data_IF_067380701634
#
_entry.id   IF_067380701634
#
_cell.length_a   1.000
_cell.length_b   1.000
_cell.length_c   1.000
_cell.angle_alpha   90.00
_cell.angle_beta   90.00
_cell.angle_gamma   90.00
#
_symmetry.space_group_name_H-M   'P 1'
#
loop_
_entity.id
_entity.type
_entity.pdbx_description
1 polymer ?
#
# COMPACT_ATOMS: atom_id res chain seq x y z
N UNK A 1 -17.75 8.60 -25.10
CA UNK A 1 -17.10 8.66 -24.07
C UNK A 1 -15.62 9.07 -24.04
N UNK A 2 -14.64 9.73 -23.17
CA UNK A 2 -13.21 10.25 -23.42
C UNK A 2 -12.46 8.24 -22.89
N UNK A 3 -11.75 7.87 -23.98
CA UNK A 3 -10.76 6.44 -23.69
C UNK A 3 -10.23 6.43 -22.18
N UNK A 4 -9.63 7.68 -21.69
CA UNK A 4 -9.05 7.91 -19.88
C UNK A 4 -10.24 7.52 -19.17
N UNK A 5 -11.64 8.54 -19.62
CA UNK A 5 -12.60 7.95 -18.59
C UNK A 5 -13.27 6.40 -18.34
N UNK A 6 -13.23 6.10 -19.85
CA UNK A 6 -13.35 4.24 -19.94
C UNK A 6 -12.39 3.62 -19.03
N UNK A 7 -10.97 3.90 -19.29
CA UNK A 7 -10.05 3.12 -18.47
C UNK A 7 -9.91 2.97 -17.33
N UNK A 8 -10.31 4.61 -16.54
CA UNK A 8 -10.59 4.64 -15.34
C UNK A 8 -11.60 3.78 -14.47
N UNK A 9 -12.42 4.08 -15.26
CA UNK A 9 -13.85 3.11 -15.04
C UNK A 9 -14.17 1.18 -14.70
N UNK A 10 -12.88 1.16 -15.85
CA UNK A 10 -12.57 -0.13 -15.88
C UNK A 10 -11.57 -0.91 -14.75
N UNK A 11 -10.68 -0.09 -14.47
CA UNK A 11 -9.63 0.02 -13.54
C UNK A 11 -10.77 -0.49 -12.09
N UNK A 12 -11.01 0.59 -11.92
CA UNK A 12 -12.20 0.90 -10.15
C UNK A 12 -12.99 0.07 -10.22
N UNK A 13 -13.71 -1.01 -11.44
CA UNK A 13 -14.89 -2.12 -11.43
C UNK A 13 -14.19 -2.82 -11.14
N UNK A 14 -12.86 -3.53 -11.44
CA UNK A 14 -11.71 -4.52 -11.50
C UNK A 14 -11.26 -4.53 -9.89
N UNK A 15 -10.99 -3.61 -9.44
CA UNK A 15 -10.36 -2.80 -8.25
C UNK A 15 -11.17 -3.81 -7.11
N UNK A 16 -12.77 -3.32 -7.30
CA UNK A 16 -13.96 -3.55 -6.33
C UNK A 16 -13.97 -4.74 -6.43
N UNK A 17 -14.06 -5.97 -7.54
CA UNK A 17 -14.31 -7.10 -7.01
C UNK A 17 -12.98 -7.48 -6.43
N UNK A 18 -11.92 -7.18 -6.72
CA UNK A 18 -10.51 -7.48 -5.37
C UNK A 18 -11.07 -7.35 -4.23
N UNK A 19 -11.60 -5.56 -4.24
CA UNK A 19 -11.81 -5.76 -2.38
C UNK A 19 -12.67 -6.39 -2.21
N UNK A 20 -13.91 -6.95 -2.83
CA UNK A 20 -14.97 -7.70 -2.59
C UNK A 20 -14.42 -9.46 -2.04
N UNK A 21 -13.49 -9.92 -2.85
CA UNK A 21 -13.30 -11.04 -2.47
C UNK A 21 -12.24 -10.95 -1.08
N UNK A 22 -11.40 -10.13 -1.27
CA UNK A 22 -10.88 -9.69 0.52
C UNK A 22 -11.80 -9.80 1.58
N UNK A 23 -12.83 -8.53 1.42
CA UNK A 23 -13.90 -8.82 2.39
C UNK A 23 -14.26 -10.35 2.88
N UNK A 24 -14.70 -10.59 1.42
CA UNK A 24 -15.15 -12.18 1.98
C UNK A 24 -14.35 -12.94 2.86
N UNK A 25 -13.10 -13.10 2.33
CA UNK A 25 -12.17 -14.01 2.93
C UNK A 25 -11.96 -13.18 4.63
N UNK A 26 -11.92 -11.92 4.55
CA UNK A 26 -11.58 -11.35 5.97
C UNK A 26 -13.03 -11.83 6.85
N UNK A 27 -14.48 -11.71 6.33
CA UNK A 27 -15.63 -11.77 7.09
C UNK A 27 -15.91 -13.17 7.45
N UNK A 28 -15.21 -14.37 6.96
CA UNK A 28 -15.56 -15.83 6.92
C UNK A 28 -14.44 -16.16 7.81
N UNK A 29 -13.52 -15.71 8.28
CA UNK A 29 -12.52 -15.44 9.42
C UNK A 29 -12.34 -14.84 10.38
N UNK A 30 -13.53 -13.99 10.52
CA UNK A 30 -13.47 -12.79 11.60
C UNK A 30 -12.24 -12.05 11.45
N UNK A 31 -11.44 -11.76 10.44
CA UNK A 31 -10.62 -10.69 10.68
C UNK A 31 -11.10 -9.15 10.71
N UNK A 32 -10.69 -7.98 11.09
CA UNK A 32 -10.79 -7.11 11.51
C UNK A 32 -10.18 -6.18 10.37
N UNK A 33 -11.01 -5.30 9.42
CA UNK A 33 -9.57 -4.28 8.63
C UNK A 33 -10.63 -3.06 8.79
N UNK A 34 -10.32 -2.54 7.98
CA UNK A 34 -10.65 -1.06 7.31
C UNK A 34 -10.32 -0.37 6.38
N UNK A 35 -11.35 0.11 5.33
CA UNK A 35 -11.12 0.71 4.06
C UNK A 35 -9.76 1.84 4.68
N UNK A 36 -8.87 2.05 3.84
CA UNK A 36 -7.87 3.18 4.53
C UNK A 36 -7.54 4.70 3.38
N UNK A 37 -7.27 5.35 3.62
CA UNK A 37 -6.48 6.22 2.70
C UNK A 37 -7.36 6.94 1.66
N UNK A 38 -7.14 6.77 0.41
CA UNK A 38 -8.23 7.51 -0.56
C UNK A 38 -9.38 7.09 -0.78
N UNK A 39 -9.34 5.45 -0.75
CA UNK A 39 -10.34 4.75 -0.10
C UNK A 39 -11.59 5.12 1.05
N UNK A 40 -11.08 5.22 1.84
CA UNK A 40 -11.48 5.76 3.19
C UNK A 40 -12.39 6.78 2.77
N UNK A 41 -11.75 7.96 2.03
CA UNK A 41 -11.67 9.47 1.94
C UNK A 41 -12.91 9.25 0.76
N UNK A 42 -12.73 7.93 -0.17
CA UNK A 42 -14.30 7.87 -0.94
C UNK A 42 -15.11 7.43 -0.51
N UNK A 43 -15.00 6.75 0.39
CA UNK A 43 -16.05 6.13 0.95
C UNK A 43 -16.86 7.06 1.70
N UNK A 44 -16.51 7.91 2.55
CA UNK A 44 -17.11 8.77 3.37
C UNK A 44 -17.72 10.08 2.55
N UNK A 45 -16.92 10.34 1.61
CA UNK A 45 -17.24 11.76 1.04
C UNK A 45 -17.73 11.51 -0.75
N UNK A 46 -17.66 10.58 -1.19
CA UNK A 46 -18.13 10.28 -2.30
C UNK A 46 -19.19 8.83 -2.74
N UNK A 47 -19.61 8.49 -1.32
CA UNK A 47 -20.01 6.70 -1.14
C UNK A 47 -19.44 6.15 -2.50
N UNK A 48 -18.32 6.03 -2.80
CA UNK A 48 -17.32 5.16 -3.97
C UNK A 48 -16.39 5.78 -4.28
N UNK A 49 -15.75 5.30 -5.42
CA UNK A 49 -14.34 5.84 -5.74
C UNK A 49 -14.57 7.50 -5.28
N UNK A 50 -13.17 8.01 -5.30
CA UNK A 50 -12.46 9.28 -6.24
C UNK A 50 -12.34 9.41 -7.14
N UNK A 51 -13.01 10.09 -8.42
CA UNK A 51 -13.21 9.85 -9.94
C UNK A 51 -11.92 10.01 -10.28
N UNK A 52 -10.75 10.54 -9.65
CA UNK A 52 -9.67 10.49 -10.20
C UNK A 52 -8.56 9.35 -10.04
N UNK A 53 -8.69 8.67 -8.92
CA UNK A 53 -8.28 7.98 -7.93
C UNK A 53 -8.77 6.54 -8.42
N UNK A 54 -7.55 5.63 -8.63
CA UNK A 54 -7.22 4.20 -9.71
C UNK A 54 -6.89 2.66 -8.78
N UNK A 55 -6.72 2.87 -7.43
CA UNK A 55 -6.35 2.39 -6.32
C UNK A 55 -7.28 1.95 -4.90
N UNK A 56 -7.00 0.59 -4.38
CA UNK A 56 -7.89 0.57 -2.89
C UNK A 56 -6.91 0.56 -2.50
N UNK A 57 -7.46 0.90 -0.86
CA UNK A 57 -6.45 0.72 -0.10
C UNK A 57 -6.91 -0.09 1.63
N UNK A 58 -6.87 -0.75 2.05
CA UNK A 58 -7.41 -1.60 3.25
C UNK A 58 -6.20 -1.33 4.31
N UNK A 59 -6.54 -1.40 5.59
CA UNK A 59 -5.83 -1.25 6.66
C UNK A 59 -6.09 -2.38 7.28
N UNK A 60 -4.81 -2.56 8.06
CA UNK A 60 -5.14 -3.51 9.12
C UNK A 60 -4.14 -3.62 10.42
N UNK A 61 -4.40 -4.50 11.48
CA UNK A 61 -3.19 -4.59 12.54
C UNK A 61 -2.11 -5.84 12.17
N UNK A 62 -1.16 -6.13 12.47
CA UNK A 62 -0.19 -6.57 12.52
C UNK A 62 -0.79 -8.12 12.88
N UNK A 63 -1.30 -8.28 14.03
CA UNK A 63 -2.37 -9.29 14.42
C UNK A 63 -3.29 -9.63 13.29
N UNK A 64 -4.59 -8.78 13.02
CA UNK A 64 -5.26 -9.06 11.49
C UNK A 64 -4.66 -9.93 10.72
N UNK A 65 -3.27 -9.03 9.94
CA UNK A 65 -2.99 -9.75 9.17
C UNK A 65 -2.00 -10.78 8.90
N UNK A 66 -1.74 -11.46 10.44
CA UNK A 66 -1.03 -12.96 10.41
C UNK A 66 -2.21 -13.50 10.47
N UNK A 67 -3.46 -13.56 11.11
CA UNK A 67 -4.70 -14.46 10.64
C UNK A 67 -4.95 -14.88 9.24
N UNK A 68 -4.88 -13.60 8.66
CA UNK A 68 -4.81 -13.75 6.86
C UNK A 68 -4.32 -13.87 6.25
N UNK A 69 -2.91 -13.87 6.54
CA UNK A 69 -1.77 -14.52 5.97
C UNK A 69 -1.85 -15.80 6.07
N UNK A 70 -2.65 -16.85 7.39
CA UNK A 70 -2.50 -18.04 7.21
C UNK A 70 -3.15 -18.70 6.50
N UNK A 71 -4.68 -17.72 5.96
CA UNK A 71 -5.73 -18.43 5.27
C UNK A 71 -5.82 -18.21 3.91
N UNK A 72 -5.37 -17.15 3.30
CA UNK A 72 -5.53 -16.71 2.09
C UNK A 72 -4.85 -17.10 1.04
N UNK A 73 -4.22 -18.52 1.08
CA UNK A 73 -3.05 -19.58 0.31
C UNK A 73 -4.33 -20.19 -0.33
N UNK A 74 -5.70 -20.80 0.55
CA UNK A 74 -6.61 -21.48 0.71
C UNK A 74 -7.75 -20.99 -0.06
N UNK A 75 -8.04 -19.78 0.56
CA UNK A 75 -8.95 -19.05 0.35
C UNK A 75 -9.37 -18.01 -0.82
N UNK A 76 -7.98 -17.88 -1.39
CA UNK A 76 -7.87 -17.00 -2.71
C UNK A 76 -8.89 -17.64 -3.78
N UNK A 77 -9.96 -16.93 -4.39
CA UNK A 77 -10.17 -17.44 -6.21
C UNK A 77 -9.29 -17.48 -7.08
N UNK A 78 -8.93 -18.36 -7.98
CA UNK A 78 -7.81 -18.39 -8.75
C UNK A 78 -7.72 -17.04 -10.03
N UNK A 79 -9.06 -16.30 -9.71
CA UNK A 79 -9.23 -14.96 -10.96
C UNK A 79 -7.94 -14.02 -9.90
N UNK A 80 -7.57 -14.07 -8.87
CA UNK A 80 -6.45 -12.85 -8.05
C UNK A 80 -5.20 -13.87 -7.85
N UNK A 81 -4.51 -13.01 -7.68
CA UNK A 81 -2.97 -13.36 -7.44
C UNK A 81 -2.34 -12.51 -6.28
N UNK A 82 -1.86 -13.37 -5.01
CA UNK A 82 -1.68 -12.54 -3.48
C UNK A 82 -0.29 -12.69 -3.90
N UNK A 83 0.21 -10.94 -3.80
CA UNK A 83 1.41 -11.15 -3.82
C UNK A 83 2.32 -10.25 -2.91
N UNK A 84 2.94 -11.24 -2.44
CA UNK A 84 4.33 -10.34 -1.41
C UNK A 84 5.68 -10.79 -1.94
N UNK A 85 6.73 -10.45 -1.23
CA UNK A 85 8.42 -11.15 -1.83
C UNK A 85 8.27 -12.39 -1.97
N UNK A 86 7.28 -13.49 -1.38
CA UNK A 86 7.75 -14.60 -1.06
C UNK A 86 6.77 -15.62 -2.25
N UNK A 87 5.66 -14.88 -2.91
CA UNK A 87 4.97 -15.51 -3.77
C UNK A 87 5.16 -14.37 -5.26
N UNK A 88 6.05 -13.79 -5.26
CA UNK A 88 6.32 -13.06 -6.23
C UNK A 88 8.17 -12.38 -5.84
N UNK A 89 9.18 -12.77 -5.94
CA UNK A 89 10.62 -12.66 -5.85
C UNK A 89 11.39 -11.31 -6.01
N UNK A 90 10.60 -10.78 -7.41
CA UNK A 90 11.12 -9.35 -7.48
C UNK A 90 10.36 -8.53 -6.82
N UNK A 91 9.41 -8.60 -6.12
CA UNK A 91 8.63 -7.44 -5.52
C UNK A 91 8.94 -7.10 -3.69
N UNK A 92 9.47 -5.71 -3.90
CA UNK A 92 10.23 -5.38 -2.76
C UNK A 92 9.09 -4.10 -2.05
N UNK A 93 8.02 -4.09 -2.42
CA UNK A 93 6.99 -3.03 -1.70
C UNK A 93 6.92 -3.88 -0.06
N UNK A 94 6.45 -2.35 0.31
CA UNK A 94 6.50 -2.81 1.93
C UNK A 94 5.55 -3.20 2.57
N UNK A 95 4.01 -3.69 1.44
CA UNK A 95 2.53 -4.45 1.97
C UNK A 95 2.44 -5.27 0.82
N UNK A 96 1.89 -6.15 1.17
CA UNK A 96 1.63 -6.80 0.47
C UNK A 96 0.46 -6.40 -0.70
N UNK A 97 -0.16 -7.09 -2.02
CA UNK A 97 -1.05 -6.71 -2.77
C UNK A 97 -2.23 -7.55 -3.11
N UNK A 98 -3.48 -7.85 -3.07
CA UNK A 98 -3.77 -9.12 -4.32
C UNK A 98 -4.13 -7.82 -5.55
N UNK A 99 -4.00 -9.30 -6.55
CA UNK A 99 -4.28 -8.62 -8.22
C UNK A 99 -5.14 -9.34 -8.76
N UNK A 100 -5.56 -8.46 -9.63
CA UNK A 100 -6.63 -9.49 -10.64
C UNK A 100 -5.72 -10.26 -11.35
N UNK A 101 -5.99 -11.16 -12.16
CA UNK A 101 -5.36 -12.04 -12.84
C UNK A 101 -5.77 -11.45 -14.48
N UNK A 102 -7.26 -10.63 -14.51
CA UNK A 102 -8.16 -10.82 -15.59
C UNK A 102 -7.95 -9.12 -16.06
N UNK A 103 -7.71 -8.22 -15.37
CA UNK A 103 -7.10 -7.02 -15.70
C UNK A 103 -6.23 -6.82 -15.57
N UNK A 104 -4.88 -6.57 -16.72
CA UNK A 104 -3.48 -6.10 -16.98
C UNK A 104 -3.17 -4.89 -16.81
N UNK A 105 -2.38 -4.35 -15.74
CA UNK A 105 -2.20 -2.47 -15.42
C UNK A 105 -0.68 -2.82 -15.19
N UNK A 106 -0.05 -2.51 -16.06
CA UNK A 106 1.18 -1.81 -15.79
C UNK A 106 1.93 -0.59 -15.07
N UNK A 107 2.39 -0.14 -14.06
CA UNK A 107 2.73 0.57 -13.17
C UNK A 107 4.14 1.34 -14.02
N UNK A 108 4.24 2.84 -14.04
CA UNK A 108 5.04 3.16 -14.83
C UNK A 108 6.88 3.08 -13.51
N UNK A 109 6.73 3.05 -12.03
CA UNK A 109 7.57 3.00 -11.65
C UNK A 109 8.23 1.31 -11.30
N UNK A 110 6.96 0.80 -12.07
CA UNK A 110 7.56 -1.18 -12.14
C UNK A 110 7.86 -1.38 -13.34
N UNK A 111 8.08 -0.76 -14.44
CA UNK A 111 8.29 -1.08 -16.00
C UNK A 111 9.20 -1.82 -16.05
N UNK A 112 10.39 -1.78 -14.92
CA UNK A 112 11.61 -2.52 -15.00
C UNK A 112 12.00 -3.91 -14.18
N UNK A 113 10.62 -4.00 -13.48
CA UNK A 113 11.09 -5.30 -12.42
C UNK A 113 10.25 -6.45 -12.78
N UNK A 114 10.46 -7.65 -12.69
CA UNK A 114 9.66 -8.65 -13.15
C UNK A 114 8.56 -9.56 -12.33
N UNK A 115 7.72 -8.40 -12.02
CA UNK A 115 6.54 -8.68 -10.96
C UNK A 115 5.24 -9.23 -12.23
N UNK A 116 4.23 -9.84 -11.20
CA UNK A 116 3.13 -9.88 -11.53
C UNK A 116 2.52 -8.81 -11.75
N UNK A 117 1.53 -8.30 -12.93
CA UNK A 117 1.03 -7.14 -13.32
C UNK A 117 -0.58 -7.16 -13.07
N UNK A 118 -1.46 -6.61 -12.91
CA UNK A 118 -2.90 -6.22 -12.83
C UNK A 118 -3.47 -5.47 -11.78
N UNK A 119 -4.83 -5.12 -12.23
CA UNK A 119 -5.49 -3.87 -11.15
C UNK A 119 -5.29 -4.15 -9.55
N UNK A 120 -4.91 -3.72 -8.52
CA UNK A 120 -4.96 -4.23 -6.92
C UNK A 120 -5.82 -3.71 -5.82
N UNK A 121 -5.48 -4.43 -4.84
CA UNK A 121 -5.94 -3.64 -3.61
C UNK A 121 -4.08 -3.64 -2.87
N UNK A 122 -4.26 -2.68 -2.35
CA UNK A 122 -3.19 -2.23 -1.22
C UNK A 122 -3.47 -2.87 0.50
N UNK A 123 -3.03 -3.62 1.08
CA UNK A 123 -3.08 -3.98 2.45
C UNK A 123 -1.82 -3.52 3.45
N UNK A 124 -2.50 -2.53 3.96
CA UNK A 124 -1.76 -1.74 4.93
C UNK A 124 -1.65 -2.18 6.07
N UNK A 125 -0.68 -2.85 6.77
CA UNK A 125 0.00 -3.24 7.92
C UNK A 125 0.38 -2.69 9.08
N UNK A 126 -0.54 -2.18 9.83
CA UNK A 126 0.45 -1.50 11.05
C UNK A 126 0.54 -2.14 12.51
N UNK A 127 1.78 -1.87 12.85
CA UNK A 127 2.40 -2.64 13.47
C UNK A 127 2.36 -1.54 14.79
N UNK A 128 2.32 -2.28 16.02
CA UNK A 128 2.22 -0.85 17.07
C UNK A 128 3.65 -0.70 17.41
N UNK A 129 3.67 0.99 17.95
CA UNK A 129 4.78 1.86 18.39
C UNK A 129 5.40 1.74 19.68
N UNK A 130 6.16 2.07 20.31
CA UNK A 130 5.98 2.55 21.92
C UNK A 130 5.85 3.52 22.03
N UNK A 131 5.33 3.79 23.50
CA UNK A 131 4.58 4.91 23.93
C UNK A 131 5.53 6.34 24.06
N UNK A 132 6.98 5.80 23.91
CA UNK A 132 8.05 7.07 24.16
C UNK A 132 8.38 7.26 22.34
N UNK A 133 7.79 8.51 22.29
CA UNK A 133 7.83 8.64 20.43
C UNK A 133 9.18 8.84 20.08
N UNK A 134 10.33 9.04 20.92
CA UNK A 134 11.52 9.39 20.77
C UNK A 134 12.10 7.99 20.11
N UNK A 135 11.58 6.90 20.41
CA UNK A 135 11.79 5.45 20.55
C UNK A 135 11.47 4.98 19.65
N UNK A 136 10.56 5.19 19.15
CA UNK A 136 9.36 4.93 18.02
C UNK A 136 9.46 6.17 17.17
N UNK A 137 10.63 6.93 16.53
CA UNK A 137 10.79 7.48 15.78
C UNK A 137 12.25 6.55 15.66
N UNK A 138 13.18 6.45 16.32
CA UNK A 138 14.80 5.87 16.16
C UNK A 138 14.36 4.62 15.77
N UNK A 139 13.20 4.20 16.19
CA UNK A 139 12.86 2.27 15.22
C UNK A 139 12.58 2.77 13.95
N UNK A 140 11.43 4.27 13.59
CA UNK A 140 10.74 4.08 12.41
C UNK A 140 12.72 4.79 11.20
N UNK A 141 13.34 5.32 11.78
CA UNK A 141 14.44 5.94 11.12
C UNK A 141 15.47 4.63 10.48
N UNK A 142 15.35 3.39 11.76
CA UNK A 142 15.90 2.33 11.19
C UNK A 142 15.48 1.76 10.01
N UNK A 143 14.20 1.17 10.34
CA UNK A 143 13.26 0.82 9.30
C UNK A 143 12.94 1.60 7.97
N UNK A 144 13.14 2.77 7.72
CA UNK A 144 13.34 3.63 6.49
C UNK A 144 14.65 3.86 5.84
N UNK A 145 15.80 3.90 6.68
CA UNK A 145 17.23 3.64 5.94
C UNK A 145 17.17 2.07 5.24
N UNK A 146 16.61 1.29 5.62
CA UNK A 146 16.73 -0.15 5.02
C UNK A 146 15.64 -0.26 3.98
N UNK A 147 14.82 0.54 4.04
CA UNK A 147 13.26 1.06 2.44
C UNK A 147 14.09 1.33 1.60
N UNK A 148 15.29 2.83 2.32
CA UNK A 148 15.64 3.53 1.51
C UNK A 148 16.77 2.70 0.56
N UNK A 149 17.52 1.82 0.80
CA UNK A 149 18.77 1.11 0.39
C UNK A 149 17.99 0.01 -0.31
N UNK A 150 16.96 -0.55 -0.21
CA UNK A 150 15.82 -1.51 -1.31
C UNK A 150 15.77 -0.39 -2.20
N UNK A 151 14.78 0.45 -2.17
CA UNK A 151 14.56 1.44 -3.39
C UNK A 151 15.32 1.83 -4.17
N UNK A 152 16.86 2.16 -3.69
CA UNK A 152 17.93 2.39 -4.48
C UNK A 152 18.88 1.38 -4.92
N UNK A 153 17.79 0.26 -4.54
CA UNK A 153 18.76 -0.72 -5.42
C UNK A 153 17.79 -1.73 -7.05
N UNK A 154 16.72 -1.36 -6.48
CA UNK A 154 15.54 -2.23 -7.03
C UNK A 154 14.79 -1.16 -8.09
N UNK A 155 14.34 0.09 -7.85
CA UNK A 155 13.84 1.38 -8.40
C UNK A 155 14.63 2.54 -8.78
N UNK A 156 16.30 2.38 -8.73
CA UNK A 156 16.73 3.38 -9.56
C UNK A 156 16.87 3.58 -10.93
N UNK A 157 16.33 4.46 -11.23
CA UNK A 157 16.30 5.36 -12.97
C UNK A 157 16.44 6.43 -12.63
N UNK A 158 16.85 6.89 -14.24
CA UNK A 158 17.05 8.56 -14.19
C UNK A 158 16.08 9.05 -14.73
N UNK A 159 15.06 9.72 -13.68
CA UNK A 159 13.58 10.10 -13.55
C UNK A 159 13.61 11.60 -13.96
N UNK A 160 14.72 12.29 -14.48
CA UNK A 160 15.46 13.82 -14.74
C UNK A 160 14.93 14.74 -13.10
N UNK A 161 15.53 14.21 -11.93
CA UNK A 161 15.01 15.17 -10.95
C UNK A 161 17.04 14.73 -10.20
N UNK A 162 17.21 16.13 -9.94
CA UNK A 162 18.98 16.63 -9.72
C UNK A 162 19.73 16.71 -10.43
N UNK A 163 20.95 16.93 -10.29
CA UNK A 163 21.85 18.01 -10.94
C UNK A 163 22.67 16.44 -12.33
N UNK A 164 22.96 17.13 -13.26
CA UNK A 164 23.11 16.43 -14.65
C UNK A 164 24.38 14.90 -14.09
N UNK A 165 25.11 15.75 -13.16
CA UNK A 165 26.43 14.15 -12.71
C UNK A 165 25.11 13.19 -11.79
N UNK A 166 24.32 13.72 -11.03
CA UNK A 166 22.99 12.29 -10.53
C UNK A 166 22.69 11.76 -11.43
N UNK A 167 22.06 12.30 -11.88
CA UNK A 167 21.48 11.71 -13.56
C UNK A 167 22.25 10.77 -14.28
N UNK A 168 23.73 11.24 -14.20
CA UNK A 168 24.54 10.25 -15.39
C UNK A 168 25.01 8.86 -14.01
N UNK A 169 24.96 9.40 -12.62
CA UNK A 169 25.35 7.96 -11.69
C UNK A 169 23.78 7.25 -11.63
N UNK A 170 22.49 7.87 -11.56
CA UNK A 170 21.51 7.22 -11.36
C UNK A 170 21.35 6.25 -12.82
N UNK A 171 21.97 6.64 -14.10
CA UNK A 171 22.18 5.39 -15.20
C UNK A 171 23.06 4.65 -15.03
N UNK A 172 24.17 4.86 -14.30
CA UNK A 172 25.21 3.47 -14.31
C UNK A 172 24.73 2.89 -13.33
N UNK A 173 24.03 3.36 -12.13
CA UNK A 173 23.91 2.23 -11.48
C UNK A 173 22.25 2.05 -11.77
N UNK A 174 21.27 2.10 -12.39
CA UNK A 174 20.35 1.33 -13.43
C UNK A 174 20.90 0.52 -14.43
N UNK A 175 22.06 0.70 -15.10
CA UNK A 175 22.28 0.22 -16.35
C UNK A 175 23.03 -1.34 -15.48
N UNK A 176 23.97 -1.20 -14.28
CA UNK A 176 24.37 -1.87 -13.73
C UNK A 176 23.49 -2.84 -13.13
N UNK A 177 22.59 -2.21 -12.13
CA UNK A 177 21.31 -3.02 -11.26
C UNK A 177 20.44 -3.78 -12.60
N UNK A 178 20.48 -2.97 -13.52
CA UNK A 178 18.99 -4.34 -14.40
C UNK A 178 20.24 -5.53 -14.65
N UNK A 179 21.32 -5.73 -15.17
CA UNK A 179 22.12 -6.46 -15.34
C UNK A 179 22.20 -7.26 -14.22
N UNK A 180 22.73 -7.04 -13.19
CA UNK A 180 23.66 -7.57 -11.74
C UNK A 180 21.88 -7.94 -10.78
N UNK A 181 21.21 -6.94 -10.97
CA UNK A 181 20.02 -7.02 -9.44
C UNK A 181 19.70 -8.53 -9.42
N UNK A 182 19.28 -9.49 -10.18
CA UNK A 182 18.65 -10.73 -9.72
C UNK A 182 19.60 -11.78 -9.04
N UNK A 183 21.57 -11.39 -9.50
CA UNK A 183 22.41 -12.00 -8.45
C UNK A 183 22.55 -11.11 -7.32
N UNK A 184 22.26 -10.16 -6.93
CA UNK A 184 22.32 -9.13 -6.18
C UNK A 184 21.83 -9.39 -4.67
N UNK A 185 22.52 -10.02 -3.29
CA UNK A 185 22.00 -10.85 -2.69
C UNK A 185 21.25 -9.39 -1.49
N UNK A 186 21.88 -7.87 -1.84
CA UNK A 186 21.87 -7.08 -1.14
C UNK A 186 20.24 -6.80 -0.50
N UNK A 187 19.40 -6.38 -1.81
CA UNK A 187 18.08 -6.39 -1.49
C UNK A 187 17.12 -7.41 -0.57
N UNK A 188 17.64 -8.34 -1.19
CA UNK A 188 16.82 -9.31 -0.58
C UNK A 188 17.35 -9.37 1.16
N UNK A 189 18.33 -9.69 1.76
CA UNK A 189 19.24 -8.69 2.90
C UNK A 189 18.75 -7.97 3.70
N UNK A 190 18.48 -6.82 2.87
CA UNK A 190 17.82 -5.58 3.50
C UNK A 190 16.47 -5.51 3.99
N UNK A 191 15.65 -6.71 3.03
CA UNK A 191 14.20 -6.77 2.90
C UNK A 191 13.98 -7.16 4.47
N UNK A 192 14.37 -8.71 4.65
CA UNK A 192 14.93 -9.69 5.33
C UNK A 192 15.21 -9.03 6.73
N UNK A 193 16.18 -8.02 6.91
CA UNK A 193 16.24 -7.15 7.81
C UNK A 193 15.61 -6.32 8.32
N UNK A 194 14.67 -5.41 7.50
CA UNK A 194 13.38 -4.48 7.82
C UNK A 194 12.39 -5.71 8.25
N UNK A 195 11.84 -6.53 7.71
CA UNK A 195 10.93 -7.08 8.22
C UNK A 195 11.22 -7.93 9.91
N UNK A 196 12.15 -8.24 9.83
CA UNK A 196 12.85 -8.68 11.36
C UNK A 196 13.02 -7.58 12.33
N UNK A 197 13.10 -6.32 11.65
CA UNK A 197 13.31 -5.04 12.94
C UNK A 197 11.47 -4.88 13.00
N UNK A 198 10.41 -4.49 11.82
CA UNK A 198 9.34 -4.65 11.67
C UNK A 198 8.35 -5.90 12.83
N UNK A 199 8.83 -6.78 13.05
CA UNK A 199 8.36 -7.66 13.40
C UNK A 199 8.73 -8.07 14.82
N UNK A 200 9.66 -7.25 15.25
CA UNK A 200 10.06 -6.72 16.48
C UNK A 200 8.77 -6.10 17.81
N UNK A 201 8.64 -5.62 16.89
CA UNK A 201 7.41 -4.30 17.91
C UNK A 201 6.41 -5.35 17.72
N UNK A 202 5.98 -6.30 17.14
CA UNK A 202 4.57 -7.60 17.64
C UNK A 202 4.17 -7.50 18.63
N UNK A 203 5.38 -7.54 19.68
CA UNK A 203 5.29 -7.83 21.08
C UNK A 203 5.63 -6.87 21.99
N UNK A 204 5.37 -5.53 21.74
CA UNK A 204 5.25 -4.79 22.58
C UNK A 204 4.10 -4.82 23.40
N UNK A 205 4.07 -5.00 24.88
CA UNK A 205 3.10 -4.95 25.83
C UNK A 205 2.70 -3.52 26.06
N UNK A 206 3.38 -2.32 26.17
CA UNK A 206 2.82 -1.69 26.84
C UNK A 206 2.71 -0.44 25.22
N UNK A 207 1.83 -0.49 24.27
CA UNK A 207 1.71 0.51 23.14
C UNK A 207 0.35 1.49 23.84
N UNK A 208 0.22 2.84 22.68
CA UNK A 208 -1.14 3.41 22.84
C UNK A 208 -1.36 3.64 21.24
N UNK A 209 -0.53 3.24 20.38
CA UNK A 209 -0.35 3.80 18.89
C UNK A 209 -0.01 2.98 18.19
N UNK A 210 -0.25 2.73 17.05
CA UNK A 210 0.14 2.13 15.92
C UNK A 210 0.90 3.12 14.95
N UNK A 211 1.69 2.35 14.14
CA UNK A 211 2.48 3.07 12.67
C UNK A 211 2.56 2.29 11.44
N UNK A 212 2.57 2.77 10.54
CA UNK A 212 3.06 1.99 8.84
C UNK A 212 4.44 2.13 9.10
N UNK A 213 4.97 1.30 9.68
CA UNK A 213 6.64 1.67 9.53
C UNK A 213 7.30 0.92 8.27
N UNK A 214 7.16 0.09 7.70
CA UNK A 214 7.53 0.01 6.07
C UNK A 214 7.33 0.90 5.15
N UNK A 215 6.29 1.66 5.08
CA UNK A 215 5.85 2.64 4.17
C UNK A 215 6.72 4.00 3.98
N UNK A 216 7.00 3.79 3.03
CA UNK A 216 7.92 4.93 2.37
C UNK A 216 7.85 6.23 2.52
N UNK A 217 7.17 6.71 3.40
CA UNK A 217 6.77 8.25 3.73
C UNK A 217 8.14 9.22 4.52
N UNK A 218 8.04 10.28 4.20
CA UNK A 218 8.54 11.38 4.63
C UNK A 218 8.60 11.44 6.10
N UNK A 219 9.65 12.00 7.06
CA UNK A 219 9.36 11.80 8.64
C UNK A 219 7.72 12.61 9.37
N UNK A 220 7.72 13.70 8.83
CA UNK A 220 6.35 14.56 8.65
C UNK A 220 5.15 13.25 8.86
N UNK A 221 5.07 12.67 7.38
CA UNK A 221 3.93 12.15 6.90
C UNK A 221 3.87 11.08 7.60
N UNK A 222 4.72 10.00 8.07
CA UNK A 222 4.77 9.25 8.84
C UNK A 222 4.36 9.32 10.83
N UNK A 223 4.67 10.15 11.19
CA UNK A 223 3.98 11.00 12.35
C UNK A 223 2.62 11.12 11.96
N UNK A 224 2.20 11.83 10.97
CA UNK A 224 0.54 12.21 9.91
C UNK A 224 -0.20 10.66 10.45
N UNK A 225 0.70 9.72 10.00
CA UNK A 225 -0.20 8.15 9.21
C UNK A 225 -0.04 7.66 11.00
N UNK A 226 0.32 8.08 12.07
CA UNK A 226 0.10 7.22 13.32
C UNK A 226 -0.90 7.48 13.95
N UNK A 227 -1.64 6.44 14.16
CA UNK A 227 -3.14 5.79 14.47
C UNK A 227 -3.48 5.79 16.07
N UNK A 228 -4.13 6.13 16.85
CA UNK A 228 -4.66 5.82 18.37
C UNK A 228 -4.75 4.56 18.29
N UNK A 229 -4.98 4.21 19.30
CA UNK A 229 -4.59 2.27 19.43
C UNK A 229 -6.41 1.70 19.04
N UNK A 230 -7.36 2.50 19.75
CA UNK A 230 -8.95 2.72 19.43
C UNK A 230 -9.61 2.72 18.00
N UNK A 231 -8.73 3.46 17.42
CA UNK A 231 -8.75 3.48 16.01
C UNK A 231 -9.11 1.94 15.18
N UNK A 232 -8.30 0.68 15.84
CA UNK A 232 -8.69 -0.55 15.18
C UNK A 232 -9.28 -1.49 16.20
N UNK A 233 -9.85 -0.49 17.12
CA UNK A 233 -10.79 -1.70 18.19
C UNK A 233 -12.08 -1.76 17.41
N UNK A 234 -12.81 -0.93 16.78
CA UNK A 234 -14.25 -1.28 16.32
C UNK A 234 -14.27 -0.74 15.17
N UNK A 235 -14.86 -0.97 14.16
CA UNK A 235 -15.47 -0.93 13.16
C UNK A 235 -16.68 -1.06 12.65
N UNK A 236 -17.33 -0.08 11.49
CA UNK A 236 -18.32 0.01 11.22
C UNK A 236 -18.66 -0.68 9.64
N UNK A 237 -20.00 -0.44 9.50
CA UNK A 237 -20.26 -0.94 7.84
C UNK A 237 -20.68 0.41 7.26
N UNK A 238 -20.22 0.64 6.13
CA UNK A 238 -20.29 2.05 5.48
C UNK A 238 -20.25 1.50 3.46
N UNK A 239 -20.98 2.35 3.26
CA UNK A 239 -21.61 2.24 2.17
C UNK A 239 -19.97 1.89 0.58
N UNK A 240 -19.45 1.74 -0.05
CA UNK A 240 -18.57 2.00 -1.33
C UNK A 240 -18.90 1.30 -2.56
N UNK A 241 -19.45 2.28 -3.71
CA UNK A 241 -19.66 1.42 -4.89
C UNK A 241 -21.19 0.33 -5.02
N UNK A 242 -21.73 0.72 -3.48
CA UNK A 242 -23.35 -0.19 -3.49
C UNK A 242 -23.05 -1.29 -2.96
N UNK A 243 -21.99 -1.21 -1.81
CA UNK A 243 -21.63 -2.76 -1.07
C UNK A 243 -21.38 -1.67 0.45
N UNK A 244 -21.61 -2.70 1.59
CA UNK A 244 -21.39 -2.59 2.91
C UNK A 244 -19.82 -3.27 2.91
N UNK A 245 -18.33 -2.49 3.09
CA UNK A 245 -16.92 -2.08 3.50
C UNK A 245 -17.36 -2.06 5.26
N UNK A 246 -16.38 -2.61 5.69
CA UNK A 246 -15.51 -2.26 7.07
C UNK A 246 -14.90 -1.12 6.93
N UNK A 247 -15.28 0.07 7.92
CA UNK A 247 -14.18 1.14 7.89
C UNK A 247 -14.20 1.39 9.93
N UNK A 248 -13.34 2.21 10.21
CA UNK A 248 -13.02 2.48 11.53
C UNK A 248 -14.22 3.18 12.30
N UNK A 249 -14.47 2.92 13.42
CA UNK A 249 -15.04 3.98 13.90
C UNK A 249 -14.63 5.46 14.29
N UNK A 250 -13.71 5.45 14.28
CA UNK A 250 -12.51 6.61 14.07
C UNK A 250 -12.27 7.00 13.15
N UNK A 251 -12.90 6.80 11.88
CA UNK A 251 -12.89 7.41 10.78
C UNK A 251 -12.90 8.82 10.00
N UNK A 252 -13.56 9.64 11.31
CA UNK A 252 -13.19 11.35 11.21
C UNK A 252 -12.17 11.84 11.63
N UNK A 253 -11.48 11.10 12.78
CA UNK A 253 -10.72 11.63 13.26
C UNK A 253 -8.98 10.98 12.46
N UNK A 254 -9.17 10.13 12.04
CA UNK A 254 -8.38 9.18 10.64
C UNK A 254 -8.01 10.30 9.82
N UNK A 255 -9.63 10.52 8.66
CA UNK A 255 -9.42 11.07 7.42
C UNK A 255 -8.97 12.62 7.76
N UNK A 256 -9.51 13.42 8.92
CA UNK A 256 -8.85 14.48 9.65
C UNK A 256 -7.16 14.48 9.86
N UNK A 257 -6.92 14.20 10.58
CA UNK A 257 -5.37 13.90 10.53
C UNK A 257 -4.75 13.62 9.45
N UNK A 258 -4.86 12.76 8.10
CA UNK A 258 -4.46 12.53 7.03
C UNK A 258 -4.41 13.77 5.91
N UNK A 259 -5.87 14.46 5.99
CA UNK A 259 -6.05 14.84 5.33
C UNK A 259 -6.79 16.43 5.23
N UNK A 260 -6.85 16.63 6.85
CA UNK A 260 -7.04 18.29 7.64
C UNK A 260 -8.71 18.11 6.83
N UNK A 261 -8.93 19.43 6.43
CA UNK A 261 -10.48 19.22 5.93
C UNK A 261 -10.59 18.57 4.58
N UNK A 262 -11.16 17.62 5.14
CA UNK A 262 -11.33 16.70 4.24
C UNK A 262 -12.60 16.47 3.39
N UNK A 263 -13.48 16.97 4.21
CA UNK A 263 -14.65 16.80 2.96
C UNK A 263 -14.81 18.35 1.70
N UNK A 264 -13.90 19.46 1.89
CA UNK A 264 -13.58 19.69 0.66
C UNK A 264 -12.42 19.33 -0.34
N UNK A 265 -13.27 19.18 -1.41
CA UNK A 265 -12.85 19.09 -2.66
C UNK A 265 -11.18 19.59 -3.05
N UNK A 266 -9.91 19.12 -3.30
CA UNK A 266 -8.91 20.07 -3.79
C UNK A 266 -9.27 20.63 -5.48
N UNK A 267 -8.40 21.57 -5.62
CA UNK A 267 -8.69 22.43 -6.65
C UNK A 267 -8.54 21.23 -7.98
N UNK A 268 -9.37 21.61 -8.80
CA UNK A 268 -8.96 20.68 -10.36
C UNK A 268 -8.45 20.24 -10.73
N UNK A 269 -7.19 21.02 -10.84
CA UNK A 269 -5.75 21.86 -11.09
C UNK A 269 -5.23 19.95 -10.53
N UNK A 270 -5.28 19.91 -9.15
CA UNK A 270 -4.31 19.10 -7.91
C UNK A 270 -5.82 17.14 -8.29
N UNK A 271 -6.72 17.45 -8.97
CA UNK A 271 -7.19 15.97 -8.96
C UNK A 271 -7.19 15.73 -10.25
N UNK A 272 -5.82 14.33 -9.79
CA UNK A 272 -4.99 13.53 -10.46
C UNK A 272 -4.65 12.38 -10.07
N UNK A 273 -4.47 11.14 -10.78
CA UNK A 273 -4.49 9.65 -9.99
C UNK A 273 -2.93 9.94 -9.42
N UNK A 274 -2.23 9.46 -8.36
CA UNK A 274 -1.12 9.64 -8.41
C UNK A 274 0.00 8.23 -8.71
N UNK A 275 -0.92 7.53 -9.27
CA UNK A 275 -0.24 6.22 -10.22
C UNK A 275 -0.27 6.92 -12.33
N UNK A 276 1.17 6.28 -12.43
CA UNK A 276 1.15 6.44 -13.69
C UNK A 276 1.08 5.15 -14.44
N UNK A 277 -0.12 4.84 -15.16
CA UNK A 277 -0.38 3.65 -16.00
C UNK A 277 0.58 4.13 -16.83
N UNK A 278 0.80 2.75 -17.37
CA UNK A 278 1.62 2.60 -18.96
C UNK A 278 0.45 2.00 -19.82
N UNK A 279 0.21 1.01 -19.24
CA UNK A 279 -0.93 0.10 -20.25
C UNK A 279 -1.88 -0.14 -19.31
N UNK A 280 -3.55 -0.58 -19.72
CA UNK A 280 -4.11 -1.12 -19.51
C UNK A 280 -4.66 -2.21 -20.40
N UNK A 281 -5.16 -3.77 -20.03
CA UNK A 281 -5.40 -4.38 -21.04
C UNK A 281 -6.68 -5.43 -20.14
N UNK A 282 -7.92 -5.66 -20.62
CA UNK A 282 -9.06 -6.57 -20.15
C UNK A 282 -9.12 -7.85 -20.64
N UNK A 283 -9.10 -9.32 -20.59
CA UNK A 283 -9.14 -10.30 -20.70
C UNK A 283 -10.89 -10.18 -21.07
#
# INVERSE_FOLDING_TARGET
>A
MDRKRTEMSDIQSEGLKVLIEFDRICRKNNIKYSLSDGTLLGAVRHDGFIPWDDDIDVSMTRESFNVFESVIADELSDEFFYQTNETDPDYYAPHPKIRSNNAYLKEKCNQNINIHEGVWIDIFVFDRIPTNLEEADAIQNEISNLSKKIVRMVNIYPDGIGSKLNQFVKSVLFYFNKIFYKINPLPKKYFKQREALILKNKDIEEFDSYALLAYNSSFDEYRRLIRAKDSFENTIEHSFEGYDFLISEKYDDILTNEYGDYMTLPKEEDRVSNHQVVSFTKE
#
